data_IF_423931119714
#
_entry.id   IF_423931119714
#
_cell.length_a   1.000
_cell.length_b   1.000
_cell.length_c   1.000
_cell.angle_alpha   90.00
_cell.angle_beta   90.00
_cell.angle_gamma   90.00
#
_symmetry.space_group_name_H-M   'P 1'
#
loop_
_entity.id
_entity.type
_entity.pdbx_description
1 polymer ?
#
# COMPACT_ATOMS: atom_id res chain seq x y z
N UNK A 1 -27.92 9.47 -13.55
CA UNK A 1 -28.53 7.96 -13.80
C UNK A 1 -27.18 6.83 -13.05
N UNK A 2 -27.31 5.85 -12.63
CA UNK A 2 -26.33 4.89 -12.86
C UNK A 2 -25.94 4.24 -14.03
N UNK A 3 -25.16 4.47 -14.89
CA UNK A 3 -24.33 3.87 -15.98
C UNK A 3 -24.19 2.38 -15.64
N UNK A 4 -25.56 1.64 -17.06
CA UNK A 4 -25.37 0.04 -16.95
C UNK A 4 -24.73 -0.37 -17.76
N UNK A 5 -23.53 -1.39 -17.56
CA UNK A 5 -22.85 -2.07 -18.36
C UNK A 5 -23.03 -3.37 -18.64
N UNK A 6 -23.46 -3.83 -20.09
CA UNK A 6 -23.34 -5.33 -20.22
C UNK A 6 -21.97 -5.61 -20.22
N UNK A 7 -21.86 -7.48 -20.04
CA UNK A 7 -20.63 -7.81 -19.00
C UNK A 7 -19.77 -7.50 -20.74
N UNK A 8 -19.77 -7.64 -22.04
CA UNK A 8 -18.89 -7.24 -22.69
C UNK A 8 -18.03 -5.84 -22.71
N UNK A 9 -19.08 -4.94 -22.43
CA UNK A 9 -19.23 -3.73 -22.10
C UNK A 9 -17.51 -3.64 -20.90
N UNK A 10 -17.99 -4.25 -19.59
CA UNK A 10 -17.56 -4.24 -18.48
C UNK A 10 -15.61 -5.08 -19.01
N UNK A 11 -15.76 -6.29 -19.43
CA UNK A 11 -14.95 -6.82 -19.88
C UNK A 11 -13.58 -6.23 -20.50
N UNK A 12 -14.08 -5.15 -21.55
CA UNK A 12 -13.61 -4.15 -22.32
C UNK A 12 -12.86 -2.97 -22.09
N UNK A 13 -13.92 -2.26 -20.89
CA UNK A 13 -13.45 -1.59 -19.67
C UNK A 13 -12.18 -2.08 -18.60
N UNK A 14 -12.69 -3.16 -18.35
CA UNK A 14 -11.42 -3.84 -17.15
C UNK A 14 -10.04 -3.90 -17.86
N UNK A 15 -10.35 -4.65 -18.91
CA UNK A 15 -9.24 -5.11 -20.10
C UNK A 15 -8.46 -3.59 -20.25
N UNK A 16 -9.10 -2.35 -20.82
CA UNK A 16 -8.14 -0.78 -20.88
C UNK A 16 -7.87 -0.41 -19.59
N UNK A 17 -8.43 -0.44 -18.96
CA UNK A 17 -7.97 -0.08 -17.51
C UNK A 17 -6.47 -0.71 -17.12
N UNK A 18 -6.43 -2.08 -17.04
CA UNK A 18 -5.39 -2.92 -16.87
C UNK A 18 -4.10 -2.79 -18.12
N UNK A 19 -4.57 -2.43 -19.07
CA UNK A 19 -3.31 -2.06 -20.26
C UNK A 19 -2.93 -0.76 -20.13
N UNK A 20 -3.93 0.16 -19.89
CA UNK A 20 -3.21 1.55 -19.72
C UNK A 20 -2.74 1.37 -18.40
N UNK A 21 -2.41 1.00 -17.30
CA UNK A 21 -2.49 1.01 -15.96
C UNK A 21 -0.90 0.23 -16.09
N UNK A 22 -0.64 -0.81 -17.05
CA UNK A 22 0.56 -1.52 -17.13
C UNK A 22 1.36 -0.71 -18.35
N UNK A 23 1.38 -0.27 -19.51
CA UNK A 23 2.09 0.30 -20.55
C UNK A 23 1.85 1.82 -20.37
N UNK A 24 0.67 2.78 -19.70
CA UNK A 24 0.96 3.87 -19.80
C UNK A 24 0.07 4.61 -21.27
N UNK A 25 -0.19 3.54 -21.70
CA UNK A 25 -0.70 4.37 -22.94
C UNK A 25 -2.09 2.82 -23.16
N UNK A 26 -3.14 3.66 -24.25
CA UNK A 26 -4.39 2.79 -24.56
C UNK A 26 -3.79 2.08 -25.98
N UNK A 27 -4.48 0.42 -25.29
CA UNK A 27 -4.08 -0.21 -26.70
C UNK A 27 -4.76 -0.28 -27.64
N UNK A 28 -4.56 -0.70 -29.13
CA UNK A 28 -4.63 -0.67 -30.27
C UNK A 28 -5.92 -1.25 -30.50
N UNK A 29 -7.00 -0.96 -31.29
CA UNK A 29 -8.15 -2.11 -32.18
C UNK A 29 -8.08 -3.43 -32.14
N UNK A 30 -6.71 -3.72 -32.44
CA UNK A 30 -6.23 -5.15 -32.97
C UNK A 30 -5.61 -5.77 -31.38
N UNK A 31 -5.02 -5.63 -30.44
CA UNK A 31 -4.97 -5.61 -29.25
C UNK A 31 -6.21 -5.85 -28.15
N UNK A 32 -7.17 -5.35 -28.86
CA UNK A 32 -8.21 -5.54 -28.12
C UNK A 32 -9.30 -6.25 -28.57
N UNK A 33 -9.41 -6.43 -30.16
CA UNK A 33 -9.72 -7.43 -30.95
C UNK A 33 -9.14 -9.50 -30.25
N UNK A 34 -8.22 -9.00 -30.24
CA UNK A 34 -6.92 -10.44 -29.81
C UNK A 34 -7.22 -10.89 -28.55
N UNK A 35 -7.19 -9.80 -27.22
CA UNK A 35 -7.81 -10.27 -26.01
C UNK A 35 -8.83 -10.46 -25.33
N UNK A 36 -9.99 -10.17 -25.90
CA UNK A 36 -11.23 -10.30 -25.96
C UNK A 36 -12.12 -11.40 -26.92
N UNK A 37 -11.11 -12.09 -27.59
CA UNK A 37 -11.37 -13.16 -28.31
C UNK A 37 -12.68 -13.08 -29.83
N UNK A 38 -12.37 -11.34 -30.22
CA UNK A 38 -13.66 -10.98 -31.06
C UNK A 38 -12.95 -11.13 -32.32
N UNK A 39 -13.17 -11.50 -33.23
CA UNK A 39 -13.29 -11.94 -34.74
C UNK A 39 -12.68 -10.97 -35.63
N UNK A 40 -13.79 -9.80 -35.21
CA UNK A 40 -13.55 -8.63 -35.95
C UNK A 40 -13.56 -7.73 -35.25
N UNK A 41 -12.71 -6.43 -35.96
CA UNK A 41 -12.46 -4.79 -35.61
C UNK A 41 -13.82 -3.99 -35.91
N UNK A 42 -14.56 -4.45 -36.83
CA UNK A 42 -16.23 -3.17 -36.30
C UNK A 42 -17.17 -3.52 -35.08
N UNK A 43 -16.64 -4.87 -34.99
CA UNK A 43 -17.62 -4.83 -33.15
C UNK A 43 -16.75 -4.46 -32.19
N UNK A 44 -15.29 -4.39 -32.18
CA UNK A 44 -14.77 -3.72 -31.82
C UNK A 44 -14.93 -2.07 -31.66
N UNK A 45 -15.01 -1.42 -32.51
CA UNK A 45 -15.29 -0.47 -33.07
C UNK A 45 -17.07 -0.19 -32.52
N UNK A 46 -17.85 -0.95 -32.71
CA UNK A 46 -19.31 -0.82 -32.48
C UNK A 46 -19.45 -0.62 -30.73
N UNK A 47 -18.23 -1.37 -29.87
CA UNK A 47 -18.55 -1.47 -28.35
C UNK A 47 -17.51 -0.03 -28.22
N UNK A 48 -16.49 0.24 -28.07
CA UNK A 48 -16.15 1.57 -28.36
C UNK A 48 -16.79 2.39 -28.54
N UNK A 49 -17.87 3.07 -29.88
CA UNK A 49 -18.81 3.64 -29.95
C UNK A 49 -19.94 3.80 -28.86
N UNK A 50 -20.38 2.49 -28.31
CA UNK A 50 -21.15 2.89 -27.40
C UNK A 50 -21.01 3.28 -25.82
N UNK A 51 -19.18 2.60 -25.75
CA UNK A 51 -18.78 3.24 -24.27
C UNK A 51 -18.68 4.68 -24.87
N UNK A 52 -18.36 5.04 -25.75
CA UNK A 52 -18.21 6.83 -25.93
C UNK A 52 -19.34 7.18 -25.32
N UNK A 53 -20.60 7.11 -26.29
CA UNK A 53 -22.00 7.92 -25.91
C UNK A 53 -22.34 7.48 -24.63
N UNK A 54 -21.57 6.90 -23.98
CA UNK A 54 -22.30 6.08 -22.28
C UNK A 54 -21.22 7.36 -21.63
N UNK A 55 -20.56 7.77 -22.11
CA UNK A 55 -19.44 8.80 -21.17
C UNK A 55 -18.36 7.83 -20.36
N UNK A 56 -18.32 6.88 -20.73
CA UNK A 56 -17.18 6.04 -20.11
C UNK A 56 -15.83 6.06 -20.59
N UNK A 57 -15.71 6.36 -21.97
CA UNK A 57 -14.24 6.91 -22.56
C UNK A 57 -14.59 7.77 -23.57
N UNK A 58 -13.40 8.21 -23.98
CA UNK A 58 -13.01 9.41 -24.98
C UNK A 58 -12.25 9.02 -26.00
N UNK A 59 -12.84 8.98 -27.24
CA UNK A 59 -11.92 8.77 -28.26
C UNK A 59 -11.15 10.13 -29.53
N UNK A 60 -10.19 9.65 -29.45
CA UNK A 60 -9.47 10.94 -30.49
C UNK A 60 -8.98 10.52 -31.45
N UNK A 61 -9.86 11.05 -32.74
CA UNK A 61 -9.57 10.73 -34.22
C UNK A 61 -8.29 11.06 -34.71
N UNK A 62 -7.98 10.22 -35.25
CA UNK A 62 -6.61 10.26 -36.63
C UNK A 62 -5.16 9.33 -35.07
N UNK A 63 -5.47 8.70 -34.23
CA UNK A 63 -5.09 8.52 -32.70
C UNK A 63 -4.79 7.08 -32.95
N UNK A 64 -4.16 6.60 -33.18
CA UNK A 64 -3.74 4.64 -33.36
C UNK A 64 -4.19 4.18 -31.52
N UNK A 65 -3.81 5.06 -30.72
CA UNK A 65 -4.22 4.73 -29.32
C UNK A 65 -5.14 5.80 -28.60
N UNK A 66 -5.85 6.47 -29.36
CA UNK A 66 -6.60 7.67 -28.74
C UNK A 66 -8.28 7.57 -27.96
N UNK A 67 -7.50 6.07 -27.28
CA UNK A 67 -8.72 5.77 -26.15
C UNK A 67 -8.51 6.11 -24.66
N UNK A 68 -8.90 6.91 -24.02
CA UNK A 68 -8.71 7.41 -22.58
C UNK A 68 -10.08 7.30 -22.30
N UNK A 69 -9.94 6.55 -20.29
CA UNK A 69 -10.93 6.28 -19.75
C UNK A 69 -11.43 7.44 -19.17
N UNK A 70 -12.71 8.01 -19.06
CA UNK A 70 -13.18 8.79 -18.26
C UNK A 70 -12.67 9.06 -16.52
N UNK A 71 -12.54 9.66 -16.24
CA UNK A 71 -12.01 9.53 -14.12
C UNK A 71 -13.13 8.82 -13.51
N UNK A 72 -14.18 8.73 -13.77
CA UNK A 72 -15.01 8.03 -12.91
C UNK A 72 -14.97 6.18 -13.44
N UNK A 73 -14.34 6.28 -14.36
CA UNK A 73 -14.11 4.76 -14.83
C UNK A 73 -12.34 4.37 -14.79
N UNK A 74 -11.93 5.01 -14.16
CA UNK A 74 -10.33 4.84 -13.79
C UNK A 74 -10.66 3.86 -12.54
N UNK A 75 -10.97 2.58 -12.87
CA UNK A 75 -10.51 2.29 -11.79
C UNK A 75 -9.41 1.98 -11.46
N UNK A 76 -8.76 2.44 -10.70
CA UNK A 76 -7.41 2.22 -9.63
C UNK A 76 -7.89 0.65 -9.30
N UNK A 77 -7.13 -0.47 -10.20
CA UNK A 77 -7.47 -1.68 -9.13
C UNK A 77 -6.11 -1.90 -8.89
N UNK A 78 -6.02 -0.89 -7.60
CA UNK A 78 -4.96 -0.81 -6.49
C UNK A 78 -5.64 -2.14 -5.95
N UNK A 79 -5.06 -3.19 -6.22
CA UNK A 79 -5.05 -4.94 -5.30
C UNK A 79 -4.90 -4.54 -4.36
N UNK A 80 -5.52 -4.34 -3.14
CA UNK A 80 -5.70 -3.52 -1.85
C UNK A 80 -4.99 -4.91 -1.56
N UNK A 81 -3.57 -4.97 -0.72
CA UNK A 81 -3.01 -6.25 0.18
C UNK A 81 -3.76 -5.95 1.78
N UNK A 82 -4.46 -6.95 1.98
CA UNK A 82 -4.80 -7.16 3.24
C UNK A 82 -3.67 -7.40 3.94
N UNK A 83 -3.12 -6.65 4.82
CA UNK A 83 -2.35 -6.97 5.94
C UNK A 83 -2.52 -7.26 7.13
N UNK A 84 -2.58 -8.52 8.43
CA UNK A 84 -2.79 -8.52 9.70
C UNK A 84 -2.00 -6.90 10.69
N UNK A 85 -3.17 -6.89 11.94
CA UNK A 85 -2.84 -6.27 12.98
C UNK A 85 -2.42 -7.23 13.57
N UNK A 86 -1.40 -7.07 14.03
CA UNK A 86 -0.23 -8.03 15.05
C UNK A 86 -0.31 -7.74 16.44
N UNK A 87 -0.95 -6.37 16.70
CA UNK A 87 -0.61 -5.75 17.95
C UNK A 87 -0.86 -5.03 18.35
N UNK A 88 -0.32 -4.00 19.65
CA UNK A 88 -0.39 -2.92 19.84
C UNK A 88 1.04 -2.60 20.61
N UNK A 89 1.83 -1.59 19.98
CA UNK A 89 2.94 -1.40 20.75
C UNK A 89 2.70 0.24 21.82
N UNK A 90 3.36 -0.44 22.82
CA UNK A 90 3.05 0.78 24.04
C UNK A 90 4.64 1.20 23.77
N UNK A 91 4.86 2.07 24.32
CA UNK A 91 6.42 2.73 25.36
C UNK A 91 6.25 2.08 26.27
N UNK A 92 6.84 0.90 26.88
CA UNK A 92 7.21 0.31 28.15
C UNK A 92 6.18 -0.95 28.45
N UNK A 93 5.89 -1.43 27.57
CA UNK A 93 4.66 -2.65 28.41
C UNK A 93 5.40 -3.61 26.80
N UNK A 94 5.35 -5.01 27.50
CA UNK A 94 5.80 -5.76 26.15
C UNK A 94 4.55 -6.07 24.98
N UNK A 95 4.97 -6.25 23.74
CA UNK A 95 3.71 -7.02 22.99
C UNK A 95 3.52 -7.83 23.90
N UNK A 96 2.03 -8.13 24.53
CA UNK A 96 1.33 -9.36 23.82
C UNK A 96 1.02 -9.04 22.69
N UNK A 97 1.31 -10.45 22.20
CA UNK A 97 0.77 -10.41 20.67
C UNK A 97 -0.49 -11.01 21.20
N UNK A 98 -1.04 -10.05 21.51
CA UNK A 98 -2.80 -10.65 21.13
C UNK A 98 -3.16 -10.37 19.50
N UNK A 99 -2.83 -11.38 18.83
CA UNK A 99 -3.16 -11.67 17.48
C UNK A 99 -4.27 -11.09 17.66
N UNK A 100 -5.00 -10.29 17.20
CA UNK A 100 -6.24 -10.02 16.70
C UNK A 100 -6.38 -10.68 15.14
N UNK A 101 -6.29 -11.72 14.79
CA UNK A 101 -6.40 -12.37 13.84
C UNK A 101 -7.39 -12.17 12.99
N UNK A 102 -8.91 -11.03 13.38
CA UNK A 102 -9.54 -10.69 12.57
C UNK A 102 -9.35 -9.13 11.90
N UNK A 103 -8.77 -8.57 12.39
CA UNK A 103 -8.07 -6.92 12.21
C UNK A 103 -7.23 -7.00 10.91
N UNK A 104 -7.83 -6.92 9.76
CA UNK A 104 -6.95 -6.41 8.66
C UNK A 104 -6.74 -4.81 8.43
N UNK A 105 -6.23 -4.50 7.68
CA UNK A 105 -5.79 -3.01 7.04
C UNK A 105 -5.76 -3.33 5.39
N UNK A 106 -6.59 -2.82 4.70
CA UNK A 106 -5.85 -2.21 3.44
C UNK A 106 -5.06 -1.43 3.18
N UNK A 107 -4.13 -1.92 2.18
CA UNK A 107 -2.99 -1.10 1.82
C UNK A 107 -2.72 -1.22 0.09
N UNK A 108 -2.04 0.14 -0.41
CA UNK A 108 -1.63 -0.20 -1.29
C UNK A 108 -0.44 -0.81 -1.97
N UNK A 109 -0.15 -2.06 -3.04
CA UNK A 109 0.71 -2.99 -3.53
C UNK A 109 2.21 -1.64 -3.39
N UNK A 110 2.13 -0.87 -3.18
CA UNK A 110 3.62 0.28 -3.43
C UNK A 110 4.05 0.35 -2.14
N UNK A 111 2.90 0.47 -1.06
CA UNK A 111 3.35 0.68 0.10
C UNK A 111 4.28 -0.46 0.88
N UNK A 112 4.12 -1.67 0.56
CA UNK A 112 4.77 -3.21 0.95
C UNK A 112 5.28 -3.58 -0.22
N UNK A 113 6.41 -4.36 0.54
CA UNK A 113 7.27 -5.15 -0.19
C UNK A 113 6.30 -6.78 -0.44
N UNK A 114 6.78 -6.70 -1.73
CA UNK A 114 6.09 -8.40 -2.45
C UNK A 114 7.19 -9.56 -1.70
N UNK A 115 8.86 -8.97 -1.67
CA UNK A 115 9.67 -10.07 -1.11
C UNK A 115 9.54 -10.80 0.44
N UNK A 116 9.23 -9.51 1.03
CA UNK A 116 9.02 -9.84 2.73
C UNK A 116 7.28 -9.43 3.21
N UNK A 117 7.90 -10.23 4.75
CA UNK A 117 6.37 -10.58 5.24
C UNK A 117 5.88 -9.03 5.49
N UNK A 118 5.11 -8.24 5.61
CA UNK A 118 4.65 -6.91 6.45
C UNK A 118 3.29 -7.47 7.29
N UNK A 119 3.21 -6.06 8.18
CA UNK A 119 2.74 -6.32 9.59
C UNK A 119 2.38 -5.39 9.63
N UNK A 120 1.22 -5.32 10.67
CA UNK A 120 0.60 -3.90 11.11
C UNK A 120 0.43 -3.56 12.45
N UNK A 121 0.80 -2.43 13.11
CA UNK A 121 0.90 -2.59 14.45
C UNK A 121 0.18 -1.16 14.75
N UNK A 122 -0.89 -1.07 15.80
CA UNK A 122 -1.21 0.08 16.45
C UNK A 122 -0.30 0.49 17.64
N UNK A 123 -0.14 1.97 17.21
CA UNK A 123 0.81 2.89 18.18
C UNK A 123 -0.23 3.31 19.38
N UNK A 124 0.84 3.21 20.38
CA UNK A 124 0.56 3.97 21.79
C UNK A 124 1.45 4.59 22.51
N UNK A 125 1.24 5.57 22.78
CA UNK A 125 2.13 6.40 23.17
C UNK A 125 2.62 8.03 22.34
N UNK A 126 3.32 8.26 23.13
CA UNK A 126 3.80 9.70 22.10
C UNK A 126 5.62 10.02 21.74
N UNK A 127 6.33 8.54 21.81
CA UNK A 127 7.55 8.72 21.82
C UNK A 127 7.99 8.92 20.15
N UNK A 128 6.95 8.90 19.13
CA UNK A 128 7.72 9.17 17.37
C UNK A 128 6.55 10.69 17.10
N UNK A 129 6.19 11.63 18.35
CA UNK A 129 5.50 12.78 17.52
C UNK A 129 5.91 13.77 16.74
N UNK A 130 7.22 13.99 16.73
CA UNK A 130 8.28 14.53 15.98
C UNK A 130 8.18 14.18 14.26
N UNK A 131 8.07 12.66 14.38
CA UNK A 131 8.28 12.24 13.39
C UNK A 131 6.51 12.00 12.16
N UNK A 132 5.79 12.59 13.13
CA UNK A 132 4.38 12.75 12.73
C UNK A 132 3.71 11.16 12.81
N UNK A 133 4.16 10.52 14.03
CA UNK A 133 3.69 8.94 14.14
C UNK A 133 2.94 9.50 15.67
N UNK A 134 1.60 9.65 16.18
CA UNK A 134 0.98 10.01 16.60
C UNK A 134 0.04 8.45 17.83
N UNK A 135 -0.17 8.67 18.61
CA UNK A 135 -1.01 7.71 19.69
C UNK A 135 -2.40 7.07 18.75
N UNK A 136 -2.76 6.18 18.42
CA UNK A 136 -3.43 5.57 17.66
C UNK A 136 -3.71 5.43 16.20
N UNK A 137 -2.26 5.53 15.77
CA UNK A 137 -1.91 5.67 14.15
C UNK A 137 -1.71 3.94 14.15
N UNK A 138 -1.44 3.72 12.74
CA UNK A 138 -0.97 2.29 12.41
C UNK A 138 -0.20 2.41 11.82
N UNK A 139 1.21 1.69 11.79
CA UNK A 139 2.60 1.64 11.27
C UNK A 139 2.57 0.49 10.63
N UNK A 140 2.84 0.62 9.09
CA UNK A 140 2.90 -0.49 8.37
C UNK A 140 4.50 -1.18 8.71
N UNK A 141 4.85 -2.10 9.15
CA UNK A 141 6.32 -2.50 9.11
C UNK A 141 6.41 -3.71 8.15
N UNK A 142 7.92 -3.60 7.77
CA UNK A 142 8.50 -5.02 6.52
C UNK A 142 9.45 -5.70 7.36
N UNK A 143 9.05 -7.15 7.85
CA UNK A 143 9.57 -7.59 8.46
C UNK A 143 11.56 -7.78 8.40
N UNK A 144 11.87 -7.51 9.18
CA UNK A 144 13.64 -7.33 9.41
C UNK A 144 14.47 -7.93 10.58
N UNK A 145 15.49 -8.16 10.64
CA UNK A 145 16.32 -8.48 11.67
C UNK A 145 17.26 -7.42 11.82
N UNK A 146 17.67 -6.68 10.84
CA UNK A 146 18.30 -5.61 10.71
C UNK A 146 17.87 -4.32 10.22
N UNK A 147 18.47 -2.79 10.53
CA UNK A 147 18.41 -1.38 10.41
C UNK A 147 18.89 -1.12 9.91
N UNK A 148 18.83 0.31 8.97
CA UNK A 148 20.29 1.04 9.02
C UNK A 148 20.09 2.24 9.90
N UNK A 149 20.77 2.88 10.13
CA UNK A 149 20.78 4.57 10.80
C UNK A 149 19.74 5.09 10.59
N UNK A 150 19.57 5.66 11.35
CA UNK A 150 18.13 6.48 11.20
C UNK A 150 16.85 6.00 10.64
N UNK A 151 17.26 4.61 10.33
CA UNK A 151 15.29 4.23 9.98
C UNK A 151 14.64 4.12 11.39
N UNK A 152 13.04 4.28 11.39
CA UNK A 152 12.34 3.91 12.46
C UNK A 152 11.99 2.14 12.65
N UNK A 153 12.26 1.66 13.81
CA UNK A 153 11.84 0.60 14.03
C UNK A 153 10.99 0.11 15.01
N UNK A 154 10.61 -1.77 14.79
CA UNK A 154 9.88 -2.20 15.93
C UNK A 154 11.44 -3.23 16.48
N UNK A 155 11.90 -2.60 17.66
CA UNK A 155 13.01 -3.40 18.72
C UNK A 155 12.40 -3.60 19.84
N UNK A 156 12.63 -5.28 20.01
CA UNK A 156 12.27 -5.91 21.22
C UNK A 156 13.39 -5.87 22.33
N UNK A 157 13.48 -5.34 22.96
CA UNK A 157 14.67 -5.09 24.64
C UNK A 157 14.02 -5.94 25.40
N UNK A 158 15.21 -6.45 26.17
CA UNK A 158 15.08 -7.82 27.53
C UNK A 158 13.89 -8.97 26.78
N UNK A 159 13.82 -9.77 25.99
CA UNK A 159 12.82 -10.30 25.11
C UNK A 159 11.66 -10.08 25.31
N UNK A 160 10.96 -8.99 25.59
CA UNK A 160 10.09 -8.79 26.45
C UNK A 160 9.07 -7.34 26.25
N UNK A 161 10.09 -6.56 25.79
CA UNK A 161 9.90 -5.21 25.56
C UNK A 161 9.62 -4.47 24.26
N UNK A 162 8.77 -4.45 23.22
CA UNK A 162 8.80 -3.98 22.15
C UNK A 162 8.68 -2.60 21.93
N UNK A 163 9.16 -1.68 21.41
CA UNK A 163 9.30 -0.34 21.19
C UNK A 163 9.22 0.17 19.54
N UNK A 164 9.11 1.41 19.02
CA UNK A 164 9.14 2.24 17.97
C UNK A 164 10.09 3.16 18.36
N UNK A 165 11.25 3.18 17.76
CA UNK A 165 12.17 4.26 17.96
C UNK A 165 13.08 4.04 16.68
N UNK A 166 13.85 5.41 16.49
CA UNK A 166 14.75 5.59 15.74
C UNK A 166 16.30 4.81 15.71
N UNK A 167 16.41 3.76 14.73
CA UNK A 167 17.98 3.08 15.37
C UNK A 167 19.02 3.75 14.98
N UNK A 168 20.08 4.17 16.21
CA UNK A 168 20.90 4.00 15.96
C UNK A 168 22.42 3.09 16.29
N UNK A 169 23.39 2.80 15.75
CA UNK A 169 24.74 1.82 16.06
C UNK A 169 25.75 2.81 16.79
N UNK A 170 26.22 2.98 17.72
CA UNK A 170 27.50 3.55 18.52
C UNK A 170 28.18 2.86 18.65
N UNK A 171 28.98 2.53 17.95
CA UNK A 171 30.05 1.59 18.48
C UNK A 171 30.16 0.34 18.59
N UNK A 172 29.79 -0.43 20.16
CA UNK A 172 28.97 -1.61 21.03
C UNK A 172 27.72 -1.82 21.24
N UNK A 173 26.96 -0.48 21.13
CA UNK A 173 25.80 0.00 21.58
C UNK A 173 24.90 0.52 20.69
N UNK A 174 23.92 0.23 21.23
CA UNK A 174 22.47 -0.12 20.27
C UNK A 174 21.55 1.56 21.36
N UNK A 175 21.53 2.48 20.33
CA UNK A 175 20.84 3.47 20.97
C UNK A 175 19.23 3.67 19.81
N UNK A 176 18.45 3.48 21.35
CA UNK A 176 17.14 3.87 20.62
C UNK A 176 16.43 5.14 20.87
N UNK A 177 16.68 5.88 19.78
CA UNK A 177 16.25 7.40 19.90
C UNK A 177 14.57 7.79 19.57
N UNK A 178 13.76 7.97 20.67
CA UNK A 178 12.56 8.71 20.71
C UNK A 178 13.13 9.97 19.72
N UNK A 179 11.83 10.07 19.16
CA UNK A 179 11.46 11.84 17.87
C UNK A 179 10.34 12.21 18.73
N UNK A 180 10.62 12.46 20.34
CA UNK A 180 9.92 13.36 21.25
C UNK A 180 10.93 13.88 21.91
N UNK A 181 11.35 15.05 22.11
CA UNK A 181 12.48 15.56 22.79
C UNK A 181 11.86 16.02 24.36
N UNK A 182 10.86 15.31 24.60
CA UNK A 182 10.65 15.25 26.20
C UNK A 182 11.03 13.71 26.64
N UNK A 183 11.81 12.93 25.74
CA UNK A 183 11.95 11.66 26.25
C UNK A 183 13.37 11.40 25.78
N UNK A 184 13.90 10.66 26.93
CA UNK A 184 15.79 10.19 26.59
C UNK A 184 15.44 8.99 25.79
N UNK A 185 17.01 9.08 25.55
CA UNK A 185 17.23 7.87 24.35
C UNK A 185 17.58 6.67 25.46
N UNK A 186 17.38 5.25 24.89
CA UNK A 186 17.06 4.08 25.50
C UNK A 186 18.91 3.43 24.90
N UNK A 187 19.67 3.03 25.57
CA UNK A 187 21.19 2.45 25.37
C UNK A 187 20.88 1.08 25.82
N UNK A 188 21.28 0.15 25.00
CA UNK A 188 20.85 -1.48 24.92
C UNK A 188 22.30 -2.12 24.41
N UNK A 189 23.16 -3.02 25.35
CA UNK A 189 23.97 -3.74 24.59
C UNK A 189 23.30 -4.53 23.75
N UNK A 190 22.52 -4.86 23.12
CA UNK A 190 21.37 -5.88 22.37
C UNK A 190 20.27 -5.47 22.17
N UNK A 191 19.16 -5.78 21.23
CA UNK A 191 17.84 -5.41 21.11
C UNK A 191 17.87 -6.57 19.77
N UNK A 192 16.59 -6.89 19.19
CA UNK A 192 15.96 -7.46 18.35
C UNK A 192 15.55 -7.03 17.91
N UNK A 193 15.48 -6.59 16.43
CA UNK A 193 15.23 -5.80 15.39
C UNK A 193 13.11 -6.81 14.75
N UNK A 194 12.45 -6.52 14.64
CA UNK A 194 11.46 -7.21 14.17
C UNK A 194 10.73 -6.59 13.20
N UNK A 195 11.07 -5.49 12.70
CA UNK A 195 10.78 -4.84 11.53
C UNK A 195 11.40 -3.65 11.59
N UNK A 196 11.22 -2.98 10.04
CA UNK A 196 11.53 -1.62 9.91
C UNK A 196 10.30 -0.91 9.39
N UNK A 197 9.57 0.27 9.57
CA UNK A 197 8.97 1.19 9.32
C UNK A 197 8.90 1.63 7.64
N UNK A 198 7.38 1.45 7.21
CA UNK A 198 7.58 1.98 5.99
C UNK A 198 6.15 2.61 5.41
N UNK A 199 5.55 2.52 6.38
CA UNK A 199 4.32 3.59 5.89
C UNK A 199 3.55 3.77 7.40
N UNK A 200 2.41 4.46 7.49
CA UNK A 200 1.72 5.26 8.22
C UNK A 200 0.37 5.32 7.42
N UNK A 201 -0.66 4.63 8.40
CA UNK A 201 -2.06 4.86 8.45
C UNK A 201 -2.74 5.97 9.78
N UNK A 202 -3.48 6.67 9.40
CA UNK A 202 -4.09 7.19 10.36
C UNK A 202 -5.75 7.55 9.70
N UNK A 203 -6.72 7.21 10.73
CA UNK A 203 -8.15 7.52 10.88
C UNK A 203 -8.52 8.82 11.73
N UNK A 204 -9.39 9.49 11.11
CA UNK A 204 -9.62 10.64 11.77
C UNK A 204 -11.30 10.67 12.34
#
# INVERSE_FOLDING_TARGET
MPITLYKRQKELVDYLNQYIQKFGFAPTLTEIAEALGLSSLATVHEHLQTLERKGVIRRFDGNVRGIELCDAFITHAVEAISIPVIGKIAAGHPIEAIEDKDQTVLVSPNMVSSSKRNFVLKVVGDSMIEEGINNGDYVICEQSNTANQGEIVVALIDENFATLKKFYKEGNKIKLMPANSNMQPIYVDNCIIQGVVKGLIRKY
#
